data_IF_857664084409
#
_entry.id   IF_857664084409
#
_cell.length_a   1.000
_cell.length_b   1.000
_cell.length_c   1.000
_cell.angle_alpha   90.00
_cell.angle_beta   90.00
_cell.angle_gamma   90.00
#
_symmetry.space_group_name_H-M   'P 1'
#
loop_
_entity.id
_entity.type
_entity.pdbx_description
1 polymer ?
#
# COMPACT_ATOMS: atom_id res chain seq x y z
N UNK A 1 5.49 9.53 2.17
CA UNK A 1 5.55 9.47 3.14
C UNK A 1 5.50 8.90 4.23
N UNK A 2 4.51 7.29 3.76
CA UNK A 2 4.33 6.70 4.84
C UNK A 2 5.12 5.95 5.10
N UNK A 3 6.33 5.44 3.81
CA UNK A 3 7.24 4.72 4.15
C UNK A 3 8.54 5.55 5.00
N UNK A 4 8.23 6.78 6.15
CA UNK A 4 9.16 7.41 5.97
C UNK A 4 8.83 7.79 7.83
N UNK A 5 7.36 7.72 8.08
CA UNK A 5 7.02 8.17 9.40
C UNK A 5 6.23 7.01 10.05
N UNK A 6 6.70 5.97 9.58
CA UNK A 6 5.46 4.86 10.34
C UNK A 6 6.42 4.20 11.37
N UNK A 7 5.80 4.22 12.53
CA UNK A 7 6.40 3.47 13.65
C UNK A 7 6.58 1.64 13.25
N UNK A 8 5.73 1.08 12.45
CA UNK A 8 5.99 -0.45 11.78
C UNK A 8 5.90 -0.46 10.51
N UNK A 9 6.66 -0.85 9.93
CA UNK A 9 6.76 -1.50 8.76
C UNK A 9 5.50 -1.46 7.75
N UNK A 10 5.48 -1.91 6.27
CA UNK A 10 4.24 -2.32 6.05
C UNK A 10 3.56 -3.62 6.47
N UNK A 11 2.41 -4.21 6.16
CA UNK A 11 2.05 -4.92 6.97
C UNK A 11 1.66 -5.84 5.26
N UNK A 12 1.93 -7.02 5.61
CA UNK A 12 2.49 -8.31 3.96
C UNK A 12 1.40 -9.00 4.46
N UNK A 13 0.50 -9.42 3.29
CA UNK A 13 -0.24 -10.51 3.15
C UNK A 13 0.47 -11.93 3.05
N UNK A 14 -0.14 -13.44 3.07
CA UNK A 14 0.66 -13.92 3.30
C UNK A 14 1.62 -14.48 1.64
N UNK A 15 2.60 -14.83 1.33
CA UNK A 15 3.17 -14.96 0.13
C UNK A 15 3.81 -13.83 -0.05
N UNK A 16 3.47 -12.46 0.54
CA UNK A 16 4.96 -11.57 -0.41
C UNK A 16 5.72 -11.37 0.31
N UNK A 17 5.69 -11.83 1.09
CA UNK A 17 7.54 -12.07 1.70
C UNK A 17 8.35 -12.57 0.79
N UNK A 18 7.64 -13.76 0.64
CA UNK A 18 8.48 -15.27 -0.51
C UNK A 18 8.28 -14.05 -1.89
N UNK A 19 7.22 -13.60 -2.45
CA UNK A 19 7.57 -12.39 -3.73
C UNK A 19 8.60 -11.94 -3.47
N UNK A 20 9.20 -11.00 -2.36
CA UNK A 20 10.09 -10.02 -2.12
C UNK A 20 11.24 -10.52 -2.55
N UNK A 21 11.49 -11.84 -1.74
CA UNK A 21 12.46 -12.35 -1.83
C UNK A 21 12.87 -13.36 -3.06
N UNK A 22 11.91 -13.42 -3.61
CA UNK A 22 12.16 -13.88 -5.22
C UNK A 22 12.87 -12.73 -6.39
N UNK A 23 12.43 -11.52 -6.14
CA UNK A 23 12.93 -10.69 -6.79
C UNK A 23 13.69 -9.62 -5.90
N UNK A 24 14.48 -10.42 -5.19
CA UNK A 24 15.08 -8.98 -4.31
C UNK A 24 16.09 -8.87 -5.19
N UNK A 25 17.05 -9.62 -6.13
CA UNK A 25 18.27 -9.10 -6.23
C UNK A 25 18.15 -7.78 -7.67
N UNK A 26 17.22 -8.15 -8.22
CA UNK A 26 16.10 -7.10 -9.06
C UNK A 26 15.80 -5.84 -8.14
N UNK A 27 15.05 -5.87 -7.16
CA UNK A 27 14.71 -5.21 -6.39
C UNK A 27 16.28 -4.27 -5.59
N UNK A 28 17.20 -4.84 -5.12
CA UNK A 28 18.26 -4.64 -4.58
C UNK A 28 19.36 -3.35 -5.01
N UNK A 29 18.93 -3.81 -6.22
CA UNK A 29 19.68 -2.76 -7.65
C UNK A 29 19.08 -1.32 -7.58
N UNK A 30 18.23 -1.11 -6.85
CA UNK A 30 17.71 0.30 -6.79
C UNK A 30 17.29 0.69 -5.10
N UNK A 31 17.55 -0.48 -4.23
CA UNK A 31 17.64 0.05 -2.33
C UNK A 31 19.02 1.08 -2.53
N UNK A 32 18.70 1.92 -1.31
CA UNK A 32 19.59 2.59 -0.56
C UNK A 32 20.90 1.68 0.48
N UNK A 33 22.27 1.89 0.54
CA UNK A 33 22.57 0.91 1.20
C UNK A 33 22.15 0.89 2.45
N UNK A 34 21.56 1.15 3.40
CA UNK A 34 20.69 1.15 4.44
C UNK A 34 19.44 -0.22 4.31
N UNK A 35 19.25 0.51 3.51
CA UNK A 35 17.86 -0.58 3.10
C UNK A 35 18.32 -1.88 2.93
N UNK A 36 19.44 -2.33 2.13
CA UNK A 36 19.89 -3.43 1.98
C UNK A 36 20.58 -4.14 3.29
N UNK A 37 21.41 -3.47 3.93
CA UNK A 37 21.75 -3.91 5.15
C UNK A 37 20.66 -4.44 6.23
N UNK A 38 19.50 -3.38 6.26
CA UNK A 38 18.42 -3.94 7.11
C UNK A 38 17.76 -4.91 6.56
N UNK A 39 17.45 -5.15 5.66
CA UNK A 39 17.16 -6.62 5.19
C UNK A 39 18.19 -8.18 5.16
N UNK A 40 19.17 -7.60 5.07
CA UNK A 40 20.42 -8.47 5.39
C UNK A 40 20.50 -9.58 6.63
N UNK A 41 20.07 -8.14 7.74
CA UNK A 41 20.01 -8.20 9.31
C UNK A 41 18.97 -8.63 9.38
N UNK A 42 17.55 -8.39 9.14
CA UNK A 42 16.34 -9.12 9.56
C UNK A 42 15.05 -9.29 8.85
N UNK A 43 16.09 -10.21 7.62
CA UNK A 43 15.26 -11.23 6.46
C UNK A 43 14.10 -9.63 5.68
N UNK A 44 13.26 -10.39 4.87
CA UNK A 44 12.70 -9.97 3.71
C UNK A 44 11.38 -9.19 4.59
N UNK A 45 11.35 -10.25 5.69
CA UNK A 45 9.73 -9.64 6.52
C UNK A 45 10.57 -9.65 8.12
N UNK A 46 9.64 -8.75 9.10
CA UNK A 46 10.10 -9.39 10.60
C UNK A 46 8.17 -9.64 11.04
N UNK A 47 8.28 -9.90 12.32
CA UNK A 47 7.15 -9.76 13.07
C UNK A 47 6.88 -8.55 13.79
N UNK A 48 5.92 -8.14 13.90
CA UNK A 48 6.22 -6.52 14.50
C UNK A 48 5.49 -6.69 15.94
N UNK A 49 5.09 -6.10 16.95
CA UNK A 49 5.04 -6.21 18.13
C UNK A 49 3.55 -6.46 18.44
N UNK A 50 2.70 -6.02 17.46
CA UNK A 50 1.36 -6.40 17.57
C UNK A 50 1.07 -8.27 16.74
N UNK A 51 2.34 -8.52 15.96
CA UNK A 51 2.28 -9.75 15.77
C UNK A 51 2.28 -10.03 13.96
N UNK A 52 1.95 -8.74 13.60
CA UNK A 52 1.85 -9.03 12.28
C UNK A 52 3.22 -8.67 11.37
N UNK A 53 3.12 -9.49 10.29
CA UNK A 53 4.15 -9.92 9.27
C UNK A 53 4.48 -8.29 8.93
N UNK A 54 5.22 -7.67 8.69
CA UNK A 54 5.96 -6.26 8.28
C UNK A 54 6.78 -5.99 7.45
N UNK A 55 7.44 -5.56 6.47
CA UNK A 55 8.60 -5.00 6.13
C UNK A 55 9.68 -4.52 7.22
N UNK A 56 10.79 -5.03 6.87
CA UNK A 56 11.82 -4.46 7.80
C UNK A 56 12.37 -2.68 7.86
N UNK A 57 12.32 -2.00 9.32
CA UNK A 57 12.79 -0.79 8.78
C UNK A 57 14.31 -0.79 8.92
N UNK A 58 14.76 0.32 8.59
CA UNK A 58 15.69 0.85 9.22
C UNK A 58 15.93 1.71 10.43
N UNK A 59 16.68 1.58 11.29
CA UNK A 59 17.23 1.69 12.25
C UNK A 59 15.47 2.06 13.40
N UNK A 60 14.58 1.34 12.65
CA UNK A 60 13.03 1.53 13.82
C UNK A 60 12.53 3.03 13.08
N UNK A 61 12.64 3.25 11.71
CA UNK A 61 12.09 4.42 11.47
C UNK A 61 11.74 3.87 10.22
N UNK A 62 11.87 4.38 9.13
CA UNK A 62 11.71 4.07 7.81
C UNK A 62 11.92 3.09 7.15
N UNK A 63 10.62 2.22 6.33
CA UNK A 63 11.03 1.15 5.52
C UNK A 63 12.03 0.71 4.94
N UNK A 64 12.66 -0.31 4.85
CA UNK A 64 13.85 -0.77 3.77
C UNK A 64 14.12 -0.69 2.47
N UNK A 65 12.58 -0.72 1.89
CA UNK A 65 12.78 -0.58 0.68
C UNK A 65 12.07 1.02 0.09
N UNK A 66 12.20 1.76 0.82
CA UNK A 66 12.08 3.09 0.84
C UNK A 66 13.16 3.62 0.40
N UNK A 67 13.24 4.94 -1.02
CA UNK A 67 14.29 5.08 -1.86
C UNK A 67 13.56 6.44 -2.27
N UNK A 68 14.53 7.66 -2.34
CA UNK A 68 14.22 9.25 -2.42
C UNK A 68 15.16 9.10 -4.03
N UNK A 69 14.37 10.25 -4.74
CA UNK A 69 14.65 10.51 -6.07
C UNK A 69 14.16 12.45 -6.25
N UNK A 70 14.67 13.01 -6.42
CA UNK A 70 14.66 14.82 -6.54
C UNK A 70 13.60 14.85 -5.39
N UNK A 71 14.17 14.22 -4.17
CA UNK A 71 13.16 15.09 -2.78
C UNK A 71 11.25 14.46 -3.22
N UNK A 72 10.94 13.34 -3.63
CA UNK A 72 10.26 12.09 -3.87
C UNK A 72 10.41 11.06 -3.27
N UNK A 73 9.78 10.66 -2.30
CA UNK A 73 9.91 9.15 -1.68
C UNK A 73 9.01 8.00 -2.72
N UNK A 74 9.75 7.20 -3.11
CA UNK A 74 9.88 5.89 -3.92
C UNK A 74 9.64 4.38 -3.04
N UNK A 75 8.85 3.08 -3.66
CA UNK A 75 9.64 2.30 -3.47
C UNK A 75 10.42 1.65 -4.11
N UNK A 76 11.40 0.92 -3.80
CA UNK A 76 12.37 0.21 -4.34
C UNK A 76 11.63 -1.13 -5.11
N UNK A 77 10.56 -1.58 -4.51
CA UNK A 77 9.68 -2.83 -4.91
C UNK A 77 9.06 -2.52 -6.25
N UNK A 78 8.41 -1.20 -6.38
CA UNK A 78 7.32 -1.01 -7.06
C UNK A 78 8.54 -0.37 -8.53
N UNK A 79 9.48 0.40 -7.99
CA UNK A 79 10.49 0.83 -8.70
C UNK A 79 11.12 -0.30 -10.13
N UNK A 80 11.35 -1.91 -9.45
CA UNK A 80 11.41 -3.22 -10.04
C UNK A 80 10.41 -3.32 -10.84
N UNK A 81 9.45 -3.09 -10.12
CA UNK A 81 8.06 -3.71 -11.49
C UNK A 81 8.28 -2.88 -12.42
N UNK A 82 8.06 -1.21 -11.88
CA UNK A 82 8.17 -0.27 -13.08
C UNK A 82 9.29 -0.39 -14.17
N UNK A 83 10.02 -1.15 -14.10
CA UNK A 83 11.15 -1.12 -14.63
C UNK A 83 10.92 -2.18 -15.32
N UNK A 84 10.02 -3.31 -15.21
CA UNK A 84 9.99 -4.72 -15.96
C UNK A 84 10.84 -5.69 -15.20
N UNK A 85 11.89 -5.62 -14.09
CA UNK A 85 12.90 -6.64 -13.43
C UNK A 85 11.72 -7.35 -12.46
N UNK A 86 10.99 -7.00 -12.05
CA UNK A 86 9.68 -7.80 -11.36
C UNK A 86 8.32 -8.09 -11.31
N UNK A 87 7.56 -9.16 -11.19
CA UNK A 87 6.53 -9.14 -11.38
C UNK A 87 5.58 -8.85 -10.33
N UNK A 88 5.96 -8.77 -8.85
CA UNK A 88 5.87 -8.45 -7.67
C UNK A 88 5.48 -6.66 -7.81
N UNK A 89 4.81 -6.17 -7.86
CA UNK A 89 4.44 -4.26 -7.76
C UNK A 89 4.79 -4.17 -6.81
N UNK A 90 4.22 -3.98 -5.77
CA UNK A 90 4.52 -3.94 -4.20
C UNK A 90 3.38 -4.35 -3.18
N UNK A 91 3.69 -4.52 -1.68
CA UNK A 91 2.53 -5.31 -0.66
C UNK A 91 1.14 -4.37 -0.84
N UNK A 92 0.34 -5.29 -0.86
CA UNK A 92 -1.30 -4.95 -0.99
C UNK A 92 -1.89 -4.01 -0.29
N UNK A 93 -1.29 -3.72 0.81
CA UNK A 93 -0.99 -2.88 2.32
C UNK A 93 -0.70 -1.50 1.85
N UNK A 94 0.38 -1.61 1.13
CA UNK A 94 1.18 -0.11 0.56
C UNK A 94 0.38 0.33 -0.71
N UNK A 95 -0.37 -1.06 -1.89
CA UNK A 95 -1.00 -0.47 -2.75
C UNK A 95 -2.25 0.24 -2.64
N UNK A 96 -2.71 -0.47 -1.52
CA UNK A 96 -4.47 0.45 -1.14
C UNK A 96 -4.37 1.58 -0.22
N UNK A 97 -3.29 1.54 0.03
CA UNK A 97 -2.74 2.73 1.13
C UNK A 97 -3.72 4.20 0.51
N UNK A 98 -5.02 4.83 1.09
CA UNK A 98 -4.85 4.79 2.61
C UNK A 98 -6.11 3.84 2.75
N UNK A 99 -6.43 2.94 1.65
CA UNK A 99 -7.31 2.08 2.42
C UNK A 99 -6.71 1.01 3.13
N UNK A 100 -7.21 0.46 4.63
CA UNK A 100 -6.83 -0.49 5.25
C UNK A 100 -7.85 -1.70 4.96
N UNK A 101 -7.65 -3.16 5.33
CA UNK A 101 -8.66 -4.10 5.01
C UNK A 101 -8.65 -4.87 6.25
N UNK A 102 -9.60 -4.78 7.39
CA UNK A 102 -10.30 -5.81 8.31
C UNK A 102 -10.79 -6.45 7.60
N UNK A 103 -10.62 -7.93 8.31
CA UNK A 103 -10.74 -9.31 8.15
C UNK A 103 -11.62 -9.74 9.03
N UNK A 104 -13.14 -9.92 8.56
CA UNK A 104 -14.06 -10.80 9.73
C UNK A 104 -13.99 -11.87 9.40
N UNK A 105 -14.88 -13.07 9.89
CA UNK A 105 -15.14 -14.14 9.51
C UNK A 105 -15.88 -14.86 8.03
N UNK A 106 -16.76 -13.53 8.19
CA UNK A 106 -17.79 -13.43 6.69
C UNK A 106 -17.65 -12.75 5.51
N UNK A 107 -16.74 -11.82 6.01
CA UNK A 107 -16.49 -10.48 4.80
C UNK A 107 -14.57 -10.07 5.27
N UNK A 108 -14.37 -8.89 4.33
CA UNK A 108 -13.72 -8.07 4.21
C UNK A 108 -14.48 -6.47 4.41
N UNK A 109 -14.10 -5.59 5.38
CA UNK A 109 -14.18 -4.22 5.35
C UNK A 109 -13.11 -3.48 4.91
N UNK A 110 -13.12 -2.89 4.05
CA UNK A 110 -12.35 -1.71 3.45
C UNK A 110 -12.60 -0.38 4.04
N UNK A 111 -11.85 -0.08 5.27
CA UNK A 111 -11.57 1.03 6.52
C UNK A 111 -11.01 2.06 5.59
N UNK A 112 -11.04 3.27 5.38
CA UNK A 112 -10.28 4.76 5.29
C UNK A 112 -9.26 5.20 6.09
N UNK A 113 -7.98 4.97 6.41
CA UNK A 113 -6.95 5.86 7.24
C UNK A 113 -7.15 6.93 7.12
N UNK A 114 -7.62 7.54 7.88
CA UNK A 114 -7.09 9.30 7.61
C UNK A 114 -6.53 9.55 9.16
N UNK A 115 -5.05 9.64 8.29
CA UNK A 115 -4.09 10.22 8.95
C UNK A 115 -3.30 11.29 8.40
N UNK A 116 -2.64 11.80 9.02
CA UNK A 116 -2.40 13.92 9.14
C UNK A 116 -1.56 13.63 8.18
N UNK A 117 -0.16 13.04 8.24
CA UNK A 117 0.51 13.28 7.22
C UNK A 117 -0.30 13.61 5.53
N UNK A 118 -1.35 12.99 5.49
CA UNK A 118 -1.84 12.92 4.22
C UNK A 118 -2.83 13.55 3.80
N UNK A 119 -3.24 14.89 4.81
CA UNK A 119 -3.45 16.02 4.49
C UNK A 119 -3.79 16.63 3.19
N UNK A 120 -2.34 16.67 2.75
CA UNK A 120 -2.13 17.69 1.49
C UNK A 120 -2.84 16.49 0.47
N UNK A 121 -2.98 15.65 0.09
CA UNK A 121 -3.06 14.46 -0.82
C UNK A 121 -5.04 14.87 -0.43
N UNK A 122 -5.77 14.60 0.72
CA UNK A 122 -6.72 14.79 0.50
C UNK A 122 -7.46 16.11 -0.25
N UNK A 123 -6.66 17.06 0.35
CA UNK A 123 -7.55 18.77 -0.04
C UNK A 123 -7.55 18.89 -1.38
N UNK A 124 -5.84 18.14 -1.97
CA UNK A 124 -5.85 17.91 -3.09
C UNK A 124 -6.84 17.20 -4.51
N UNK A 125 -7.51 15.95 -3.64
CA UNK A 125 -8.43 14.97 -4.16
C UNK A 125 -9.77 15.73 -4.16
N UNK A 126 -9.75 16.55 -3.06
CA UNK A 126 -11.38 17.32 -2.87
C UNK A 126 -11.12 17.92 -4.28
N UNK A 127 -10.17 19.40 -4.22
CA UNK A 127 -10.23 20.01 -5.17
C UNK A 127 -10.40 19.82 -6.85
N UNK A 128 -9.79 18.28 -7.07
CA UNK A 128 -9.82 17.77 -8.07
C UNK A 128 -11.20 16.52 -8.18
N UNK A 129 -12.20 16.76 -7.11
CA UNK A 129 -12.98 15.70 -7.13
C UNK A 129 -12.92 14.44 -7.45
N UNK A 130 -11.35 13.73 -7.07
CA UNK A 130 -11.46 12.67 -7.10
C UNK A 130 -11.64 11.66 -5.87
N UNK A 131 -12.64 11.16 -6.03
CA UNK A 131 -12.96 10.15 -4.93
C UNK A 131 -11.75 8.73 -4.61
N UNK A 132 -11.50 8.52 -3.47
CA UNK A 132 -10.56 7.63 -3.15
C UNK A 132 -10.29 6.25 -4.17
N UNK A 133 -11.59 5.84 -4.19
CA UNK A 133 -11.98 4.84 -4.97
C UNK A 133 -11.95 4.73 -6.21
N UNK A 134 -11.55 5.93 -6.94
CA UNK A 134 -11.05 6.32 -8.23
C UNK A 134 -9.78 6.35 -8.18
N UNK A 135 -9.24 6.98 -7.53
CA UNK A 135 -7.60 7.02 -7.21
C UNK A 135 -7.19 5.81 -7.15
N UNK A 136 -8.41 4.99 -6.11
CA UNK A 136 -7.42 3.65 -5.91
C UNK A 136 -8.06 2.27 -7.23
N UNK A 137 -8.18 2.87 -8.21
CA UNK A 137 -8.48 1.87 -9.57
C UNK A 137 -7.99 0.50 -9.59
N UNK A 138 -6.39 0.76 -10.10
CA UNK A 138 -5.53 0.14 -10.17
C UNK A 138 -5.41 -1.24 -8.92
N UNK A 139 -5.13 -0.62 -7.99
CA UNK A 139 -4.68 -1.46 -6.83
C UNK A 139 -6.13 -1.98 -6.31
N UNK A 140 -7.75 -1.95 -6.17
CA UNK A 140 -8.87 -2.00 -6.36
C UNK A 140 -8.57 -3.41 -7.36
N UNK A 141 -8.83 -3.26 -8.39
CA UNK A 141 -9.01 -4.36 -9.55
C UNK A 141 -7.71 -5.30 -9.32
N UNK A 142 -6.44 -4.73 -9.46
CA UNK A 142 -5.29 -5.73 -8.75
C UNK A 142 -5.50 -7.05 -7.79
N UNK A 143 -6.81 -6.56 -6.26
CA UNK A 143 -6.93 -7.23 -5.60
C UNK A 143 -8.20 -8.01 -5.69
N UNK A 144 -9.08 -7.45 -6.27
CA UNK A 144 -10.44 -8.03 -5.62
C UNK A 144 -11.04 -8.18 -7.27
N UNK A 145 -10.22 -7.82 -8.69
CA UNK A 145 -11.16 -8.03 -9.58
C UNK A 145 -11.42 -6.79 -10.37
N UNK A 146 -11.90 -6.77 -11.96
CA UNK A 146 -12.30 -6.18 -12.56
C UNK A 146 -14.02 -5.58 -12.62
N UNK A 147 -14.67 -6.92 -12.66
CA UNK A 147 -16.13 -7.12 -12.46
C UNK A 147 -16.44 -6.83 -10.81
N UNK A 148 -15.71 -6.91 -9.74
CA UNK A 148 -15.80 -6.02 -8.68
C UNK A 148 -15.96 -4.46 -8.48
N UNK A 149 -14.69 -4.26 -9.05
CA UNK A 149 -14.90 -2.70 -9.23
C UNK A 149 -15.69 -2.44 -10.01
N UNK A 150 -16.17 -2.51 -11.05
CA UNK A 150 -17.47 -2.60 -11.77
C UNK A 150 -18.75 -2.39 -11.07
N UNK A 151 -18.80 -3.46 -9.84
CA UNK A 151 -20.05 -3.13 -8.85
C UNK A 151 -20.05 -2.22 -8.00
N UNK A 152 -18.85 -1.88 -7.59
CA UNK A 152 -18.10 -0.48 -6.63
C UNK A 152 -18.50 0.70 -7.51
N UNK A 153 -17.78 1.15 -8.82
CA UNK A 153 -18.78 2.45 -9.73
C UNK A 153 -19.96 2.12 -9.63
N UNK A 154 -20.65 1.64 -9.38
CA UNK A 154 -21.80 1.29 -9.95
C UNK A 154 -22.77 1.48 -8.59
N UNK A 155 -22.41 1.05 -7.70
CA UNK A 155 -22.76 1.65 -5.88
C UNK A 155 -22.41 2.86 -6.12
N UNK A 156 -21.24 3.25 -6.01
CA UNK A 156 -20.82 5.00 -6.16
C UNK A 156 -21.89 5.55 -6.57
N UNK A 157 -22.34 5.42 -8.11
CA UNK A 157 -22.95 5.92 -8.92
C UNK A 157 -24.57 6.03 -8.33
N UNK A 158 -25.00 5.27 -7.88
CA UNK A 158 -26.70 5.27 -7.40
C UNK A 158 -26.85 5.57 -5.80
N UNK A 159 -25.43 5.78 -5.53
CA UNK A 159 -25.47 6.67 -3.83
C UNK A 159 -25.20 8.62 -4.56
N UNK A 160 -24.34 8.64 -5.61
CA UNK A 160 -24.66 9.71 -5.93
C UNK A 160 -25.81 10.29 -6.42
N UNK A 161 -26.78 9.80 -7.23
CA UNK A 161 -27.87 9.95 -7.45
C UNK A 161 -28.91 9.91 -6.79
N UNK A 162 -28.75 9.74 -5.33
CA UNK A 162 -29.55 9.52 -4.44
C UNK A 162 -30.29 8.31 -4.48
N UNK A 163 -30.17 7.61 -4.94
CA UNK A 163 -30.64 5.93 -4.87
C UNK A 163 -30.72 4.94 -4.00
N UNK A 164 -29.33 5.45 -3.58
CA UNK A 164 -29.12 4.60 -2.39
C UNK A 164 -28.82 5.30 -1.09
N UNK A 165 -29.73 5.54 -0.32
CA UNK A 165 -28.83 6.37 0.81
C UNK A 165 -28.25 5.01 2.07
N UNK A 166 -26.79 5.88 2.35
CA UNK A 166 -26.08 5.77 3.01
C UNK A 166 -26.32 5.80 4.71
N UNK A 167 -26.02 5.24 5.47
CA UNK A 167 -27.27 5.02 7.21
C UNK A 167 -25.68 6.19 7.91
N UNK A 168 -26.68 7.06 8.93
CA UNK A 168 -25.30 7.89 9.30
C UNK A 168 -24.36 7.10 10.20
N UNK A 169 -23.23 7.61 9.73
CA UNK A 169 -22.04 6.81 11.10
C UNK A 169 -22.15 7.53 12.10
#
# INVERSE_FOLDING_TARGET
VCCVEGDSGAPLEKGESRRIEEYYEEIKTFMKPGGIRAVEEQGFAVVDKEGDLVTPLIGGRECAYAIEENGICWCAIEKAWTQGKSAFRKPVSCHLYPIRITRYASFEALNYNKWEICRGARIKGEQEGIPVYRFLKQALIARYGEEWYQQLEYAAREIENGNIEIPPR
#
